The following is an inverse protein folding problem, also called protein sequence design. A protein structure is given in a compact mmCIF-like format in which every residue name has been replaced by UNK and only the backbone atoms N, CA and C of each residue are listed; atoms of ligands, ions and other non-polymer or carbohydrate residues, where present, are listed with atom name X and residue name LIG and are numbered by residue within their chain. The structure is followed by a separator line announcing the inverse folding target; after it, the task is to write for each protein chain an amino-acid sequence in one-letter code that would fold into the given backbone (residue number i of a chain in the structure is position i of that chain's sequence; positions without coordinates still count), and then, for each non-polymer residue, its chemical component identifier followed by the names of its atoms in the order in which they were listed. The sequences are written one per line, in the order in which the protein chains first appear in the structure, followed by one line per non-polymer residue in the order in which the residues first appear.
data_IF_681852963802
#
_entry.id   IF_681852963802
#
_cell.length_a   1.000
_cell.length_b   1.000
_cell.length_c   1.000
_cell.angle_alpha   90.00
_cell.angle_beta   90.00
_cell.angle_gamma   90.00
#
_symmetry.space_group_name_H-M   'P 1'
#
loop_
_entity.id
_entity.type
_entity.pdbx_description
1 polymer ?
#
# COMPACT_ATOMS: atom_id res chain seq x y z
N UNK A 1 -18.10 5.12 -5.36
CA UNK A 1 -17.11 5.09 -4.98
C UNK A 1 -16.11 3.66 -4.56
N UNK A 2 -15.15 3.68 -4.89
CA UNK A 2 -14.44 2.36 -4.45
C UNK A 2 -13.55 2.40 -3.41
N UNK A 3 -14.11 1.54 -2.56
CA UNK A 3 -12.91 1.68 -1.75
C UNK A 3 -12.19 -0.07 -1.15
N UNK A 4 -10.68 0.39 -0.95
CA UNK A 4 -10.33 -0.62 -0.46
C UNK A 4 -9.76 -1.19 0.74
N UNK A 5 -8.89 -2.23 1.07
CA UNK A 5 -8.17 -3.10 2.18
C UNK A 5 -7.54 -3.45 1.56
N UNK A 6 -6.11 -2.79 2.19
CA UNK A 6 -4.74 -3.72 1.46
C UNK A 6 -4.04 -4.39 2.56
N UNK A 7 -3.69 -5.72 2.69
CA UNK A 7 -2.82 -6.01 3.94
C UNK A 7 -1.86 -6.73 3.25
N UNK A 8 -0.71 -6.29 3.39
CA UNK A 8 0.38 -7.35 2.78
C UNK A 8 1.85 -6.50 3.25
N UNK A 9 3.30 -6.85 2.74
CA UNK A 9 4.18 -6.18 2.90
C UNK A 9 5.07 -5.74 2.14
N UNK A 10 5.62 -4.81 2.70
CA UNK A 10 5.98 -3.95 1.47
C UNK A 10 7.58 -4.45 0.65
N UNK A 11 7.17 -4.56 -0.24
CA UNK A 11 8.20 -5.55 -1.17
C UNK A 11 9.68 -4.45 -1.81
N UNK A 12 9.46 -2.75 -1.56
CA UNK A 12 10.65 -2.04 -2.22
C UNK A 12 10.97 -1.07 -1.67
N UNK A 13 12.77 -0.16 -1.56
CA UNK A 13 12.20 0.67 -0.47
C UNK A 13 11.28 2.18 -1.36
N UNK A 14 11.38 2.90 -0.21
CA UNK A 14 10.16 3.85 -0.93
C UNK A 14 11.12 5.31 -0.11
N UNK A 15 10.76 6.67 -0.73
CA UNK A 15 10.83 7.70 -0.50
C UNK A 15 10.13 9.12 -0.74
N UNK A 16 9.86 10.29 0.18
CA UNK A 16 9.31 10.92 0.50
C UNK A 16 9.66 11.64 -1.33
N UNK A 17 8.51 12.41 -2.31
CA UNK A 17 8.35 12.99 -2.73
C UNK A 17 7.69 14.09 -3.11
N UNK A 18 7.66 14.78 -3.90
CA UNK A 18 7.57 16.18 -4.49
C UNK A 18 6.82 16.31 -5.50
N UNK A 19 6.22 16.94 -6.48
CA UNK A 19 5.77 17.39 -7.47
C UNK A 19 6.38 19.21 -7.49
N UNK A 20 6.40 19.41 -8.83
CA UNK A 20 6.79 21.06 -9.04
C UNK A 20 5.60 21.60 -8.84
N UNK A 21 5.44 22.48 -8.17
CA UNK A 21 4.10 23.47 -7.23
C UNK A 21 3.59 23.00 -6.55
N UNK A 22 3.88 21.83 -5.97
CA UNK A 22 2.69 21.09 -5.10
C UNK A 22 3.67 21.19 -3.94
N UNK A 23 2.73 21.73 -2.69
CA UNK A 23 3.94 21.52 -1.26
C UNK A 23 4.18 20.27 -0.96
N UNK A 24 2.70 19.64 -1.22
CA UNK A 24 2.28 18.35 -0.29
C UNK A 24 3.07 17.15 -0.82
N UNK A 25 4.14 16.68 -0.54
CA UNK A 25 4.40 15.62 -0.07
C UNK A 25 4.18 14.35 -0.63
N UNK A 26 4.45 13.10 -1.29
CA UNK A 26 3.84 11.97 -1.28
C UNK A 26 4.40 11.01 -1.57
N UNK A 27 4.66 9.45 -1.34
CA UNK A 27 5.18 8.24 -1.95
C UNK A 27 4.58 7.36 -2.16
N UNK A 28 4.88 6.61 -3.06
CA UNK A 28 4.65 5.27 -3.61
C UNK A 28 4.95 4.11 -2.47
N UNK A 29 4.44 3.28 -2.10
CA UNK A 29 4.45 1.98 -1.39
C UNK A 29 4.17 0.95 -2.16
N UNK A 30 4.75 -0.02 -2.43
CA UNK A 30 4.48 -1.46 -3.51
C UNK A 30 4.25 -2.53 -2.27
N UNK A 31 3.23 -2.98 -2.03
CA UNK A 31 2.89 -3.87 -1.22
C UNK A 31 2.17 -5.36 -1.90
N UNK A 32 3.04 -6.28 -1.73
CA UNK A 32 2.82 -7.60 -1.68
C UNK A 32 2.10 -8.66 -1.37
N UNK A 33 0.61 -8.90 -2.07
CA UNK A 33 -0.61 -9.24 -0.80
C UNK A 33 -1.11 -10.43 -0.94
N UNK A 34 -0.99 -11.54 -0.15
CA UNK A 34 -0.97 -13.09 -0.83
C UNK A 34 -2.81 -13.15 -0.78
N UNK A 35 -3.18 -14.11 -2.02
CA UNK A 35 -4.33 -14.36 -1.52
C UNK A 35 -4.27 -15.61 -0.80
N UNK A 36 -5.98 -15.62 -0.34
CA UNK A 36 -6.66 -16.29 0.40
C UNK A 36 -6.53 -18.01 -0.06
N UNK A 37 -6.39 -18.24 -1.09
CA UNK A 37 -6.44 -19.78 -1.83
C UNK A 37 -5.33 -20.17 -2.54
N UNK A 38 -4.62 -20.84 -2.99
CA UNK A 38 -3.94 -21.32 -3.52
C UNK A 38 -4.11 -21.85 -5.05
N UNK A 39 -3.49 -22.34 -6.09
CA UNK A 39 -3.69 -22.48 -7.54
C UNK A 39 -3.53 -24.19 -7.35
N UNK A 40 -4.31 -24.38 -8.34
CA UNK A 40 -4.53 -26.28 -8.69
C UNK A 40 -3.29 -26.78 -8.31
N UNK A 41 -1.47 -26.64 -8.60
CA UNK A 41 -0.81 -26.92 -7.99
C UNK A 41 -0.60 -26.79 -6.51
N UNK A 42 -1.29 -26.07 -5.50
CA UNK A 42 -0.75 -25.56 -4.50
C UNK A 42 -0.12 -24.49 -4.65
N UNK A 43 0.47 -24.10 -5.37
CA UNK A 43 1.39 -22.57 -5.33
C UNK A 43 0.54 -21.25 -4.81
N UNK A 44 1.21 -20.51 -4.14
CA UNK A 44 0.96 -19.46 -3.42
C UNK A 44 0.34 -18.19 -4.23
N UNK A 45 -0.44 -17.82 -4.53
CA UNK A 45 -0.75 -16.31 -5.73
C UNK A 45 -0.63 -15.17 -4.61
N UNK A 46 -0.23 -14.22 -5.21
CA UNK A 46 -0.03 -13.04 -4.66
C UNK A 46 0.21 -11.56 -5.45
N UNK A 47 -0.64 -10.99 -5.06
CA UNK A 47 -0.62 -10.02 -6.35
C UNK A 47 -0.10 -8.74 -5.28
N UNK A 48 0.66 -8.37 -6.38
CA UNK A 48 1.26 -6.95 -6.63
C UNK A 48 0.86 -5.28 -6.34
N UNK A 49 0.61 -4.47 -5.31
CA UNK A 49 0.20 -3.04 -6.02
C UNK A 49 0.77 -2.19 -5.07
N UNK A 50 0.67 -1.02 -5.70
CA UNK A 50 1.02 -0.17 -5.04
C UNK A 50 0.49 1.08 -4.61
N UNK A 51 0.44 1.53 -3.78
CA UNK A 51 -0.26 2.43 -2.96
C UNK A 51 0.18 3.82 -2.34
N UNK A 52 -0.40 5.08 -3.23
CA UNK A 52 0.00 6.47 -2.79
C UNK A 52 -0.32 7.02 -1.31
N UNK A 53 0.51 7.71 -0.78
CA UNK A 53 0.34 8.18 0.31
C UNK A 53 0.38 9.67 0.32
N UNK A 54 -0.22 10.95 1.05
CA UNK A 54 0.20 12.56 0.66
C UNK A 54 0.34 12.85 2.19
N UNK A 55 0.88 13.53 2.06
CA UNK A 55 1.05 14.86 3.34
C UNK A 55 1.48 14.39 4.34
N UNK A 56 1.03 14.36 5.89
CA UNK A 56 1.62 13.74 6.84
C UNK A 56 1.53 12.50 6.98
N UNK A 57 0.47 11.85 6.46
CA UNK A 57 0.79 10.38 6.58
C UNK A 57 1.66 10.20 5.18
N UNK A 58 1.99 10.57 4.59
CA UNK A 58 3.47 10.09 3.86
C UNK A 58 4.88 10.22 4.49
N UNK A 59 4.49 11.34 5.31
CA UNK A 59 5.75 11.58 6.26
C UNK A 59 5.82 10.70 7.03
N UNK A 60 5.08 10.19 7.73
CA UNK A 60 4.78 9.29 8.93
C UNK A 60 5.15 8.01 8.82
N UNK A 61 4.68 7.23 6.82
CA UNK A 61 5.31 6.19 6.86
C UNK A 61 6.80 6.03 6.13
N UNK A 62 7.18 7.51 5.61
CA UNK A 62 8.70 7.12 5.05
C UNK A 62 9.35 7.17 6.66
N UNK A 63 8.89 7.86 7.56
CA UNK A 63 10.09 7.66 8.65
C UNK A 63 9.43 6.59 9.39
N UNK A 64 9.04 5.27 9.81
CA UNK A 64 8.47 4.65 10.44
C UNK A 64 8.87 2.86 9.75
N UNK A 65 8.44 2.95 8.04
CA UNK A 65 7.89 1.98 7.66
C UNK A 65 9.28 1.72 7.08
N UNK A 66 9.62 0.74 6.63
CA UNK A 66 11.13 -0.16 5.67
C UNK A 66 10.33 -1.55 4.83
N UNK A 67 11.36 -1.58 3.69
CA UNK A 67 10.71 -2.69 3.05
C UNK A 67 10.63 -4.14 3.72
N UNK A 68 9.89 -4.90 4.15
CA UNK A 68 9.77 -5.82 4.57
C UNK A 68 8.55 -6.08 5.80
N UNK A 69 7.90 -4.59 5.77
CA UNK A 69 7.05 -4.76 7.34
C UNK A 69 5.81 -4.73 6.37
N UNK A 70 5.17 -5.20 7.38
CA UNK A 70 3.71 -5.54 6.91
C UNK A 70 2.69 -4.31 7.39
N UNK A 71 2.04 -4.03 6.61
CA UNK A 71 0.87 -2.65 6.99
C UNK A 71 -0.51 -3.21 6.35
N UNK A 72 -1.59 -2.68 6.54
CA UNK A 72 -3.02 -2.73 5.99
C UNK A 72 -3.25 -1.09 5.53
N UNK A 73 -3.10 -1.01 4.27
CA UNK A 73 -3.66 0.08 3.44
C UNK A 73 -5.42 0.53 3.37
N UNK A 74 -5.77 1.33 4.06
CA UNK A 74 -7.01 1.75 3.32
C UNK A 74 -7.58 2.87 2.64
N UNK A 75 -8.16 2.77 1.56
CA UNK A 75 -8.34 4.08 0.88
C UNK A 75 -9.29 4.07 -0.25
N UNK A 76 -8.70 4.90 -1.35
CA UNK A 76 -9.70 4.57 -2.54
C UNK A 76 -8.87 4.53 -3.69
N UNK A 77 -9.62 3.10 -4.32
CA UNK A 77 -8.90 2.40 -5.36
C UNK A 77 -10.01 3.14 -6.85
N UNK A 78 -9.10 3.73 -7.85
CA UNK A 78 -9.48 4.47 -8.57
C UNK A 78 -8.70 4.12 -10.12
N UNK A 79 -9.50 3.89 -10.97
CA UNK A 79 -8.67 3.47 -11.86
C UNK A 79 -8.48 4.31 -12.98
N UNK A 80 -7.13 4.49 -14.10
CA UNK A 80 -6.19 4.80 -14.83
C UNK A 80 -7.08 4.91 -16.42
N UNK A 81 -7.65 5.68 -16.95
CA UNK A 81 -8.05 6.03 -18.32
C UNK A 81 -6.87 6.55 -19.16
N UNK A 82 -6.95 6.30 -20.89
CA UNK A 82 -6.22 7.17 -21.42
C UNK A 82 -6.44 7.01 -23.08
N UNK A 83 -6.54 7.79 -23.41
CA UNK A 83 -7.24 7.57 -25.26
C UNK A 83 -5.96 6.60 -25.97
N UNK A 84 -6.32 5.60 -26.44
CA UNK A 84 -6.22 4.80 -27.74
C UNK A 84 -5.53 6.02 -28.75
N UNK A 85 -4.86 4.86 -29.90
CA UNK A 85 -4.77 5.45 -31.25
C UNK A 85 -5.98 6.11 -31.93
N UNK A 86 -7.09 5.44 -31.80
CA UNK A 86 -8.30 5.83 -32.21
C UNK A 86 -8.85 7.26 -31.03
N UNK A 87 -8.48 7.44 -29.94
CA UNK A 87 -9.02 8.02 -29.72
C UNK A 87 -10.24 7.73 -28.69
N UNK A 88 -10.22 6.41 -28.34
CA UNK A 88 -11.02 5.67 -27.86
C UNK A 88 -10.52 5.57 -26.14
N UNK A 89 -11.40 5.92 -25.22
CA UNK A 89 -10.85 5.35 -23.82
C UNK A 89 -10.73 4.43 -23.13
N UNK A 90 -9.69 3.68 -22.91
CA UNK A 90 -9.33 2.54 -22.08
C UNK A 90 -8.98 2.83 -20.85
N UNK A 91 -9.10 1.24 -20.25
CA UNK A 91 -8.49 1.64 -18.69
C UNK A 91 -6.99 0.80 -18.93
N UNK A 92 -5.99 1.64 -18.16
CA UNK A 92 -4.58 1.78 -18.76
C UNK A 92 -4.21 0.94 -17.17
N UNK A 93 -4.69 1.37 -16.15
CA UNK A 93 -4.16 0.87 -15.04
C UNK A 93 -5.11 1.62 -13.61
N UNK A 94 -4.35 1.60 -12.97
CA UNK A 94 -5.51 1.95 -11.38
C UNK A 94 -4.10 2.72 -10.19
N UNK A 95 -4.95 3.44 -9.21
CA UNK A 95 -4.26 3.94 -8.41
C UNK A 95 -4.77 3.72 -6.94
N UNK A 96 -4.27 3.20 -5.99
CA UNK A 96 -4.79 2.94 -4.36
C UNK A 96 -4.67 4.70 -3.96
N UNK A 97 -5.17 5.33 -3.72
CA UNK A 97 -5.02 6.58 -2.72
C UNK A 97 -5.40 6.21 -1.13
N UNK A 98 -4.58 5.77 -0.60
CA UNK A 98 -4.55 5.39 1.02
C UNK A 98 -4.15 6.34 1.51
N UNK A 99 -5.65 6.34 2.81
CA UNK A 99 -6.04 7.57 3.24
C UNK A 99 -5.81 6.95 4.84
N UNK A 100 -5.37 5.71 5.26
CA UNK A 100 -5.00 5.11 6.77
C UNK A 100 -3.75 4.27 6.73
N UNK A 101 -2.95 3.62 7.03
CA UNK A 101 -2.14 2.93 7.10
C UNK A 101 -2.22 2.36 8.64
N UNK A 102 -2.22 1.23 8.60
CA UNK A 102 -2.17 0.32 9.96
C UNK A 102 -0.70 -0.18 9.95
N UNK A 103 0.34 0.07 11.26
CA UNK A 103 1.29 -0.80 11.29
C UNK A 103 1.04 -2.26 11.72
N UNK A 104 1.68 -3.17 11.28
CA UNK A 104 1.39 -4.52 11.42
C UNK A 104 2.34 -4.98 11.82
N UNK A 105 3.28 -4.58 11.46
CA UNK A 105 4.61 -5.66 11.89
C UNK A 105 5.01 -5.03 13.18
N UNK A 106 5.32 -6.34 14.42
CA UNK A 106 5.38 -5.56 15.70
C UNK A 106 7.06 -4.94 16.10
N UNK A 107 6.82 -4.25 16.30
CA UNK A 107 8.60 -3.48 16.97
C UNK A 107 9.31 -4.54 17.85
N UNK A 108 10.55 -4.58 18.05
CA UNK A 108 10.98 -5.79 18.62
C UNK A 108 10.68 -5.27 19.49
N UNK A 109 11.09 -4.42 20.30
CA UNK A 109 10.70 -3.77 21.83
C UNK A 109 9.57 -3.43 22.11
N UNK A 110 8.08 -3.54 21.61
CA UNK A 110 7.43 -3.54 21.74
C UNK A 110 6.65 -4.88 21.94
N UNK A 111 7.44 -5.45 20.70
CA UNK A 111 6.66 -7.25 21.07
C UNK A 111 6.99 -7.50 22.08
N UNK A 112 8.39 -7.40 22.72
CA UNK A 112 8.40 -8.15 23.82
C UNK A 112 7.38 -7.36 25.00
N UNK A 113 6.82 -6.73 25.12
CA UNK A 113 5.92 -5.89 26.74
C UNK A 113 4.94 -6.17 25.84
N UNK A 114 4.23 -6.92 24.73
CA UNK A 114 2.74 -6.90 24.21
C UNK A 114 2.07 -8.05 23.77
N UNK A 115 2.23 -9.51 24.76
CA UNK A 115 1.57 -10.16 25.33
C UNK A 115 0.18 -9.60 25.67
N UNK A 116 0.05 -9.00 26.48
CA UNK A 116 -1.20 -8.73 26.72
C UNK A 116 -2.37 -8.51 25.07
N UNK A 117 -2.23 -7.71 24.77
CA UNK A 117 -2.93 -7.51 23.08
C UNK A 117 -3.50 -8.55 22.57
N UNK A 118 -2.54 -9.48 22.44
CA UNK A 118 -3.22 -10.59 22.18
C UNK A 118 -3.90 -11.69 22.77
N UNK A 119 -4.01 -11.18 24.22
CA UNK A 119 -4.92 -11.20 25.17
C UNK A 119 -6.17 -10.85 24.62
N UNK A 120 -6.63 -10.49 23.67
CA UNK A 120 -7.56 -9.67 23.55
C UNK A 120 -8.53 -10.14 22.92
#
# INVERSE_FOLDING_TARGET
MLKITVIGNITSDFELRTKPGDDIPYAIIRIASDRRYRDREGNKLTDFVSVKVRGNLAELCVEHLKKGDKIAATGDFETISAPDENGVMRQTGFLIKANDIQFLSPKPEAEATEPDEAAV
#
